data_IF_827770843029
#
_entry.id   IF_827770843029
#
_cell.length_a   1.000
_cell.length_b   1.000
_cell.length_c   1.000
_cell.angle_alpha   90.00
_cell.angle_beta   90.00
_cell.angle_gamma   90.00
#
_symmetry.space_group_name_H-M   'P 1'
#
loop_
_entity.id
_entity.type
_entity.pdbx_description
1 polymer ?
#
# COMPACT_ATOMS: atom_id res chain seq x y z
N UNK A 1 22.98 -29.64 34.96
CA UNK A 1 22.92 -28.21 34.54
C UNK A 1 22.30 -27.69 33.75
N UNK A 2 20.52 -27.06 33.88
CA UNK A 2 19.88 -26.75 32.91
C UNK A 2 20.07 -25.39 33.02
N UNK A 3 20.02 -24.80 31.75
CA UNK A 3 20.43 -23.44 31.44
C UNK A 3 18.43 -23.21 31.60
N UNK A 4 17.85 -22.58 32.46
CA UNK A 4 16.69 -21.76 32.07
C UNK A 4 16.94 -20.46 31.35
N UNK A 5 16.81 -19.72 30.17
CA UNK A 5 16.58 -18.70 29.59
C UNK A 5 15.01 -17.87 30.20
N UNK A 6 15.20 -17.15 30.32
CA UNK A 6 13.81 -16.03 30.80
C UNK A 6 13.73 -15.21 29.46
N UNK A 7 12.37 -15.61 29.40
CA UNK A 7 11.33 -14.89 28.58
C UNK A 7 11.25 -13.35 28.78
N UNK A 8 11.15 -12.03 27.94
CA UNK A 8 11.55 -10.96 27.81
C UNK A 8 10.16 -10.61 27.58
N UNK A 9 9.03 -10.10 28.27
CA UNK A 9 8.36 -9.99 27.67
C UNK A 9 7.90 -8.17 28.38
N UNK A 10 7.98 -7.26 27.11
CA UNK A 10 7.60 -6.17 27.04
C UNK A 10 6.59 -5.83 25.94
N UNK A 11 5.41 -5.72 26.13
CA UNK A 11 4.33 -5.24 25.26
C UNK A 11 4.66 -3.67 26.33
N UNK A 12 4.22 -2.47 25.38
CA UNK A 12 4.09 -1.33 25.99
C UNK A 12 2.70 -0.96 26.15
N UNK A 13 2.08 0.03 27.47
CA UNK A 13 1.33 -0.26 27.28
C UNK A 13 0.04 1.00 26.68
N UNK A 14 -1.21 0.65 26.92
CA UNK A 14 -2.11 1.86 25.70
C UNK A 14 -2.82 3.09 26.21
N UNK A 15 -2.97 4.15 25.83
CA UNK A 15 -3.10 5.44 26.23
C UNK A 15 -4.51 4.74 26.83
N UNK A 16 -5.43 5.58 27.60
CA UNK A 16 -6.72 5.79 28.06
C UNK A 16 -7.34 7.02 27.91
N UNK A 17 -8.81 6.59 26.92
CA UNK A 17 -9.73 7.25 26.36
C UNK A 17 -10.71 7.97 27.36
N UNK A 18 -10.47 8.60 27.88
CA UNK A 18 -11.53 9.72 28.79
C UNK A 18 -12.87 10.39 27.87
N UNK A 19 -14.08 9.61 27.88
CA UNK A 19 -15.43 10.58 27.80
C UNK A 19 -15.79 11.39 29.41
N UNK A 20 -16.42 12.49 29.27
CA UNK A 20 -17.28 12.57 30.07
C UNK A 20 -17.54 14.64 30.47
N UNK A 21 -17.94 15.63 30.22
CA UNK A 21 -19.78 15.34 30.07
C UNK A 21 -20.39 16.42 30.87
N UNK A 22 -20.77 17.21 30.19
CA UNK A 22 -22.04 18.27 30.43
C UNK A 22 -22.03 18.93 31.88
N UNK A 23 -22.69 20.24 31.09
CA UNK A 23 -23.53 21.49 32.15
C UNK A 23 -22.96 23.01 32.55
N UNK A 24 -23.44 23.30 32.75
CA UNK A 24 -23.71 24.53 33.32
C UNK A 24 -23.76 26.09 32.65
N UNK A 25 -24.81 26.70 32.13
CA UNK A 25 -25.52 28.14 32.13
C UNK A 25 -26.32 28.15 32.57
N UNK A 26 -26.46 29.25 33.39
CA UNK A 26 -26.57 30.25 32.63
C UNK A 26 -26.77 32.22 33.31
N UNK A 27 -26.98 32.97 32.90
CA UNK A 27 -27.14 34.09 32.88
C UNK A 27 -26.75 35.77 33.21
N UNK A 28 -26.98 36.71 32.57
CA UNK A 28 -27.26 38.13 32.60
C UNK A 28 -26.41 38.75 31.62
N UNK A 29 -27.31 39.50 30.76
CA UNK A 29 -28.49 40.79 31.27
C UNK A 29 -27.47 42.04 31.15
N UNK A 30 -27.94 42.88 30.18
CA UNK A 30 -28.82 43.85 29.36
C UNK A 30 -28.56 44.85 28.52
N UNK A 31 -29.06 45.32 27.42
CA UNK A 31 -29.09 46.68 27.00
C UNK A 31 -28.20 46.76 25.81
N UNK A 32 -29.21 46.94 24.93
CA UNK A 32 -30.44 47.37 24.50
C UNK A 32 -29.57 48.62 23.25
N UNK A 33 -29.54 49.39 22.26
CA UNK A 33 -29.89 50.24 21.63
C UNK A 33 -29.95 50.31 20.05
N UNK A 34 -31.43 50.26 19.30
CA UNK A 34 -32.27 50.13 18.44
C UNK A 34 -31.26 51.67 18.18
N UNK A 35 -30.84 51.94 16.77
CA UNK A 35 -31.51 53.27 15.85
C UNK A 35 -31.57 52.58 14.43
N UNK A 36 -32.70 53.06 13.92
CA UNK A 36 -33.23 53.07 12.71
C UNK A 36 -32.87 53.93 12.08
N UNK A 37 -32.98 53.75 10.61
CA UNK A 37 -33.16 54.81 9.41
C UNK A 37 -31.81 54.68 9.06
N UNK A 38 -32.18 54.66 7.68
CA UNK A 38 -32.35 55.21 6.39
C UNK A 38 -31.94 54.63 4.84
N UNK A 39 -32.84 53.95 4.54
CA UNK A 39 -32.79 53.77 2.97
C UNK A 39 -32.84 54.90 2.22
N UNK A 40 -31.76 55.36 1.30
CA UNK A 40 -32.12 55.79 0.17
C UNK A 40 -32.28 55.08 -1.19
N UNK A 41 -33.82 54.69 -1.42
CA UNK A 41 -34.20 54.25 -2.63
C UNK A 41 -33.56 55.64 -3.56
N UNK A 42 -32.22 55.31 -4.40
CA UNK A 42 -31.98 56.13 -5.35
C UNK A 42 -32.27 54.68 -6.88
N UNK A 43 -32.71 55.25 -7.64
CA UNK A 43 -32.76 54.68 -8.90
C UNK A 43 -31.76 54.87 -10.00
N UNK A 44 -30.98 54.31 -10.20
CA UNK A 44 -29.77 54.04 -10.86
C UNK A 44 -29.76 52.87 -11.91
N UNK A 45 -30.34 52.94 -12.78
CA UNK A 45 -30.46 52.30 -13.73
C UNK A 45 -28.78 52.45 -14.76
N UNK A 46 -27.99 51.78 -13.40
CA UNK A 46 -26.36 51.83 -14.29
C UNK A 46 -26.06 50.51 -14.72
N UNK A 47 -25.22 49.95 -15.14
CA UNK A 47 -24.92 48.77 -15.85
C UNK A 47 -24.41 47.57 -15.25
N UNK A 48 -25.28 47.00 -14.50
CA UNK A 48 -24.54 45.75 -13.49
C UNK A 48 -23.31 45.61 -13.77
N UNK A 49 -22.11 46.07 -13.18
CA UNK A 49 -20.87 45.55 -13.51
C UNK A 49 -21.44 44.11 -13.07
N UNK A 50 -21.97 43.19 -13.45
CA UNK A 50 -21.64 41.56 -13.35
C UNK A 50 -20.53 40.87 -13.03
N UNK A 51 -20.34 40.63 -11.77
CA UNK A 51 -18.76 40.25 -11.16
C UNK A 51 -18.32 38.94 -12.44
N UNK A 52 -16.55 39.24 -12.41
CA UNK A 52 -16.01 38.59 -13.49
C UNK A 52 -16.22 36.79 -13.25
N UNK A 53 -16.47 36.05 -14.07
CA UNK A 53 -16.64 34.54 -13.75
C UNK A 53 -15.35 33.94 -13.35
N UNK A 54 -15.82 33.16 -12.20
CA UNK A 54 -14.51 32.39 -11.30
C UNK A 54 -13.89 31.60 -12.82
N UNK A 55 -12.84 31.95 -13.19
CA UNK A 55 -12.05 30.92 -14.20
C UNK A 55 -11.36 30.09 -13.24
N UNK A 56 -11.38 28.38 -14.14
CA UNK A 56 -10.37 27.47 -13.66
C UNK A 56 -9.13 27.86 -14.07
N UNK A 57 -7.78 27.61 -13.16
CA UNK A 57 -6.39 27.53 -13.14
C UNK A 57 -5.77 27.36 -14.70
N UNK A 58 -6.16 26.49 -15.34
CA UNK A 58 -5.83 25.79 -16.66
C UNK A 58 -6.09 26.97 -17.77
N UNK A 59 -7.63 27.29 -17.39
CA UNK A 59 -8.00 28.32 -18.43
C UNK A 59 -7.23 29.43 -18.23
N UNK A 60 -7.22 30.15 -17.20
CA UNK A 60 -6.39 31.58 -16.44
C UNK A 60 -4.80 31.34 -17.52
N UNK A 61 -4.03 30.29 -17.00
CA UNK A 61 -2.89 30.21 -17.47
C UNK A 61 -2.53 30.61 -19.04
N UNK A 62 -3.86 29.04 -20.01
CA UNK A 62 -4.13 29.64 -20.82
C UNK A 62 -4.02 31.32 -21.65
N UNK A 63 -5.33 31.40 -21.32
CA UNK A 63 -5.13 33.06 -21.28
C UNK A 63 -4.45 33.94 -21.51
N UNK A 64 -3.47 33.77 -20.60
CA UNK A 64 -2.21 34.27 -20.47
C UNK A 64 -1.14 33.86 -21.28
N UNK A 65 -0.90 32.40 -22.05
CA UNK A 65 -0.52 32.17 -22.99
C UNK A 65 -0.44 32.67 -24.22
N UNK A 66 -1.92 32.55 -24.94
CA UNK A 66 -2.15 32.96 -26.05
C UNK A 66 -1.74 34.56 -25.77
N UNK A 67 -1.95 35.15 -25.22
CA UNK A 67 -2.06 36.51 -25.14
C UNK A 67 -0.34 37.19 -25.01
N UNK A 68 0.26 36.17 -24.12
CA UNK A 68 1.70 36.30 -24.43
C UNK A 68 2.53 35.87 -26.03
N UNK A 69 1.70 35.08 -26.33
CA UNK A 69 2.24 34.75 -27.48
C UNK A 69 1.85 35.62 -28.61
N UNK A 70 1.07 36.32 -28.67
CA UNK A 70 0.83 37.61 -29.41
C UNK A 70 1.24 39.03 -29.43
N UNK A 71 1.50 39.18 -27.78
CA UNK A 71 2.36 40.29 -28.19
C UNK A 71 3.31 41.35 -28.75
N UNK A 72 4.24 40.28 -29.06
CA UNK A 72 5.50 40.88 -29.92
C UNK A 72 4.76 41.18 -31.39
N UNK A 73 3.33 40.49 -31.76
CA UNK A 73 3.29 40.93 -33.47
C UNK A 73 2.27 42.43 -33.31
N UNK A 74 1.70 42.60 -31.55
CA UNK A 74 0.96 44.27 -31.70
C UNK A 74 2.02 45.18 -32.41
N UNK A 75 1.41 46.51 -32.58
CA UNK A 75 2.26 47.17 -32.80
C UNK A 75 2.67 48.53 -31.22
N UNK A 76 3.90 49.09 -31.57
CA UNK A 76 4.42 49.39 -29.56
C UNK A 76 3.70 50.74 -28.98
N UNK A 77 2.59 51.33 -29.83
CA UNK A 77 1.63 52.15 -29.77
C UNK A 77 0.36 51.63 -29.28
N UNK A 78 0.20 50.14 -29.61
CA UNK A 78 -0.82 49.23 -29.11
C UNK A 78 -0.75 48.52 -27.94
N UNK A 79 0.42 48.31 -27.83
CA UNK A 79 0.95 47.55 -26.23
C UNK A 79 1.28 48.72 -25.05
N UNK A 80 0.19 48.16 -24.31
CA UNK A 80 -0.16 48.53 -22.95
C UNK A 80 1.73 49.03 -21.93
N UNK A 81 1.80 50.15 -21.74
CA UNK A 81 3.20 50.27 -21.08
C UNK A 81 3.48 49.20 -19.99
N UNK A 82 3.07 48.97 -18.95
CA UNK A 82 3.54 47.50 -17.90
C UNK A 82 3.93 46.70 -18.62
N UNK A 83 3.21 46.03 -19.88
CA UNK A 83 3.58 44.91 -21.19
C UNK A 83 4.35 45.49 -21.73
N UNK A 84 4.98 46.45 -21.97
CA UNK A 84 6.11 46.73 -23.21
C UNK A 84 7.56 45.90 -22.77
N UNK A 85 7.68 45.84 -21.55
CA UNK A 85 8.63 45.01 -21.04
C UNK A 85 9.15 43.58 -21.18
N UNK A 86 7.33 43.31 -20.99
CA UNK A 86 7.08 41.41 -21.04
C UNK A 86 6.84 41.31 -22.63
N UNK A 87 7.10 41.78 -23.70
CA UNK A 87 7.03 41.76 -25.12
C UNK A 87 8.17 41.41 -25.13
N UNK A 88 9.46 42.17 -24.29
CA UNK A 88 10.92 41.74 -25.21
C UNK A 88 11.18 40.34 -24.66
N UNK A 89 10.72 39.88 -23.84
CA UNK A 89 10.66 38.38 -22.88
C UNK A 89 11.16 37.60 -24.19
N UNK A 90 12.36 36.26 -23.61
CA UNK A 90 12.21 35.35 -24.49
C UNK A 90 10.94 34.76 -24.11
N UNK A 91 10.07 33.98 -25.59
CA UNK A 91 8.84 32.98 -25.51
C UNK A 91 8.81 32.47 -24.28
N UNK A 92 9.32 31.00 -23.98
CA UNK A 92 9.26 30.67 -22.63
C UNK A 92 9.30 30.89 -21.07
N UNK A 93 9.69 32.59 -21.48
CA UNK A 93 9.30 33.49 -19.97
C UNK A 93 8.46 34.32 -20.14
N UNK A 94 7.97 34.48 -21.50
CA UNK A 94 6.66 35.85 -21.51
C UNK A 94 5.21 35.51 -20.32
N UNK A 95 4.76 34.09 -20.57
CA UNK A 95 3.69 33.98 -19.96
C UNK A 95 3.90 34.02 -18.61
N UNK A 96 5.26 32.76 -18.21
CA UNK A 96 5.30 32.84 -16.60
C UNK A 96 6.17 33.89 -15.89
N UNK A 97 6.39 35.18 -16.26
CA UNK A 97 6.77 36.37 -15.43
C UNK A 97 5.78 37.35 -16.16
N UNK A 98 5.04 37.64 -16.87
CA UNK A 98 4.16 38.58 -17.42
C UNK A 98 3.16 37.99 -17.09
N UNK A 99 2.38 36.66 -16.45
CA UNK A 99 1.12 36.29 -16.04
C UNK A 99 0.22 37.55 -15.21
N UNK A 100 0.95 37.73 -14.20
CA UNK A 100 0.33 39.11 -13.04
C UNK A 100 -0.27 40.19 -14.57
N UNK A 101 0.71 40.49 -14.77
CA UNK A 101 0.73 42.22 -15.61
C UNK A 101 -0.60 42.03 -16.79
N UNK A 102 -0.58 40.83 -17.65
CA UNK A 102 -0.91 40.73 -18.43
C UNK A 102 -2.64 40.41 -18.14
N UNK A 103 -2.78 39.26 -17.01
CA UNK A 103 -3.92 39.31 -16.26
C UNK A 103 -4.87 40.58 -15.93
N UNK A 104 -3.99 41.40 -15.22
CA UNK A 104 -4.20 43.12 -14.73
C UNK A 104 -4.41 43.77 -16.07
N UNK A 105 -4.15 43.55 -17.40
CA UNK A 105 -4.17 44.78 -18.51
C UNK A 105 -5.51 43.89 -19.28
N UNK A 106 -5.57 42.47 -19.39
CA UNK A 106 -6.71 42.40 -20.20
C UNK A 106 -8.30 42.39 -19.18
N UNK A 107 -8.06 42.57 -18.16
CA UNK A 107 -9.57 43.20 -16.93
C UNK A 107 -9.73 44.59 -17.35
N UNK A 108 -8.54 45.45 -16.96
CA UNK A 108 -8.48 46.47 -17.05
C UNK A 108 -8.48 47.29 -18.61
N UNK A 109 -8.33 46.96 -19.56
CA UNK A 109 -8.37 47.39 -20.28
C UNK A 109 -8.78 46.60 -21.99
N UNK A 110 -10.48 46.89 -21.98
CA UNK A 110 -11.23 46.52 -23.24
C UNK A 110 -10.38 46.85 -24.57
N UNK A 111 -9.90 47.49 -24.85
CA UNK A 111 -9.16 47.68 -26.08
C UNK A 111 -7.88 46.82 -26.63
N UNK A 112 -7.31 46.92 -25.73
CA UNK A 112 -6.03 45.59 -25.43
C UNK A 112 -6.63 44.48 -25.88
N UNK A 113 -7.82 44.45 -25.03
CA UNK A 113 -8.06 42.93 -24.98
C UNK A 113 -8.58 42.63 -26.08
N UNK A 114 -9.60 43.16 -27.10
CA UNK A 114 -10.03 43.52 -28.48
C UNK A 114 -9.09 43.32 -29.58
N UNK A 115 -7.76 44.18 -29.43
CA UNK A 115 -6.72 43.73 -30.19
C UNK A 115 -6.11 42.37 -30.14
N UNK A 116 -5.83 41.70 -28.63
CA UNK A 116 -5.48 40.49 -28.80
C UNK A 116 -6.36 39.58 -28.97
N UNK A 117 -7.41 39.60 -29.12
CA UNK A 117 -8.71 38.98 -29.84
C UNK A 117 -8.62 38.53 -31.07
N UNK A 118 -8.73 39.89 -31.24
CA UNK A 118 -8.44 39.75 -33.00
C UNK A 118 -7.65 38.75 -33.61
N UNK A 119 -6.26 38.64 -33.09
CA UNK A 119 -4.93 38.19 -33.67
C UNK A 119 -5.12 36.72 -32.87
N UNK A 120 -5.67 36.32 -31.66
CA UNK A 120 -5.80 35.20 -31.16
C UNK A 120 -6.38 34.14 -32.32
N UNK A 121 -7.92 34.69 -32.53
CA UNK A 121 -8.68 34.16 -33.28
C UNK A 121 -8.38 33.74 -34.61
N UNK A 122 -7.50 34.66 -34.90
CA UNK A 122 -6.75 34.25 -36.70
C UNK A 122 -6.41 33.26 -36.40
N UNK A 123 -5.23 33.29 -35.65
CA UNK A 123 -4.36 32.10 -34.88
C UNK A 123 -4.98 30.95 -34.81
N UNK A 124 -6.23 30.96 -33.98
CA UNK A 124 -7.28 29.77 -33.60
C UNK A 124 -7.96 28.88 -35.14
N UNK A 125 -7.75 30.01 -36.45
CA UNK A 125 -8.83 29.55 -37.53
C UNK A 125 -10.11 29.09 -37.22
N UNK A 126 -10.51 27.85 -37.66
CA UNK A 126 -11.56 27.63 -37.46
C UNK A 126 -12.29 27.21 -35.99
N UNK A 127 -11.94 26.93 -34.79
CA UNK A 127 -12.29 26.48 -33.67
C UNK A 127 -12.50 28.20 -33.25
N UNK A 128 -11.59 28.73 -33.53
CA UNK A 128 -12.02 30.59 -33.15
C UNK A 128 -13.03 31.24 -33.87
N UNK A 129 -13.74 30.50 -35.18
CA UNK A 129 -14.73 31.01 -35.93
C UNK A 129 -16.13 30.44 -34.96
N UNK A 130 -15.95 29.13 -34.46
CA UNK A 130 -16.99 28.15 -34.13
C UNK A 130 -17.13 28.67 -32.91
N UNK A 131 -16.52 29.43 -31.51
CA UNK A 131 -16.58 30.12 -30.73
C UNK A 131 -17.32 31.53 -30.65
N UNK A 132 -16.47 32.31 -31.44
CA UNK A 132 -17.08 33.39 -32.03
C UNK A 132 -19.19 33.48 -32.50
N UNK A 133 -19.50 32.14 -32.81
CA UNK A 133 -20.82 31.79 -33.36
C UNK A 133 -21.35 31.79 -31.94
N UNK A 134 -20.43 31.31 -30.85
CA UNK A 134 -21.21 30.87 -29.54
C UNK A 134 -21.13 29.20 -29.30
N UNK A 135 -20.49 28.61 -30.27
CA UNK A 135 -20.40 26.90 -30.09
C UNK A 135 -19.26 26.77 -29.72
N UNK A 136 -19.04 25.28 -29.49
CA UNK A 136 -17.94 24.27 -28.92
C UNK A 136 -17.98 23.39 -29.68
N UNK A 137 -16.74 23.10 -30.73
CA UNK A 137 -17.08 21.20 -31.36
C UNK A 137 -16.83 20.67 -30.37
N UNK A 138 -16.81 19.29 -30.62
CA UNK A 138 -16.67 18.31 -29.43
C UNK A 138 -15.85 17.73 -29.30
N UNK A 139 -15.10 17.87 -30.11
CA UNK A 139 -13.51 17.35 -29.60
C UNK A 139 -12.28 18.72 -29.93
N UNK A 140 -13.02 19.87 -29.64
CA UNK A 140 -11.89 20.84 -28.91
C UNK A 140 -11.65 20.43 -27.51
N UNK A 141 -10.65 21.24 -27.28
CA UNK A 141 -9.99 21.35 -25.83
C UNK A 141 -10.82 22.09 -25.01
N UNK A 142 -11.29 21.60 -24.05
CA UNK A 142 -12.50 22.38 -23.35
C UNK A 142 -11.63 23.87 -22.47
N UNK A 143 -10.39 23.39 -22.33
CA UNK A 143 -9.46 24.71 -22.00
C UNK A 143 -9.50 25.68 -22.86
N UNK A 144 -8.94 25.76 -24.16
CA UNK A 144 -8.88 26.67 -25.43
C UNK A 144 -10.30 27.19 -25.48
N UNK A 145 -11.56 26.37 -25.42
CA UNK A 145 -12.72 26.98 -26.07
C UNK A 145 -13.01 28.05 -25.12
N UNK A 146 -12.51 27.55 -23.80
CA UNK A 146 -13.21 28.56 -22.34
C UNK A 146 -11.85 29.92 -22.92
N UNK A 147 -10.77 29.61 -23.09
CA UNK A 147 -10.11 31.01 -23.30
C UNK A 147 -10.19 31.62 -24.40
N UNK A 148 -10.50 31.10 -25.56
CA UNK A 148 -11.53 31.89 -26.32
C UNK A 148 -12.07 32.65 -26.44
N UNK A 149 -13.54 32.34 -25.69
CA UNK A 149 -14.83 32.46 -25.22
C UNK A 149 -14.29 33.39 -23.67
N UNK A 150 -13.41 33.68 -23.32
CA UNK A 150 -13.21 34.81 -22.26
C UNK A 150 -12.92 35.74 -23.15
N UNK A 151 -11.48 35.69 -23.84
CA UNK A 151 -10.95 36.99 -24.84
C UNK A 151 -12.10 37.48 -25.68
N UNK A 152 -12.60 36.55 -26.37
CA UNK A 152 -13.90 36.82 -27.58
C UNK A 152 -15.03 37.49 -26.93
N UNK A 153 -15.77 37.22 -25.87
CA UNK A 153 -16.87 37.71 -25.14
C UNK A 153 -17.86 37.64 -25.93
N UNK A 154 -18.55 36.28 -27.07
CA UNK A 154 -19.23 36.49 -27.74
C UNK A 154 -20.51 36.40 -27.12
N UNK A 155 -21.78 36.44 -27.35
CA UNK A 155 -23.32 35.94 -26.39
C UNK A 155 -22.93 34.35 -26.23
N UNK A 156 -23.36 34.32 -24.94
CA UNK A 156 -23.09 33.32 -24.13
C UNK A 156 -21.93 32.73 -24.06
N UNK A 157 -20.59 33.88 -23.79
CA UNK A 157 -19.88 33.36 -23.20
C UNK A 157 -18.99 32.60 -21.91
N UNK A 158 -20.22 33.22 -21.27
CA UNK A 158 -20.46 32.59 -19.73
C UNK A 158 -20.80 31.36 -19.68
N UNK A 159 -21.48 30.51 -20.40
CA UNK A 159 -22.14 29.70 -20.11
C UNK A 159 -20.65 28.20 -21.13
N UNK A 160 -20.02 29.19 -22.15
CA UNK A 160 -18.92 28.30 -22.76
C UNK A 160 -18.29 27.88 -21.65
N UNK A 161 -17.41 29.06 -20.89
CA UNK A 161 -16.69 28.54 -19.48
C UNK A 161 -17.21 28.18 -18.75
N UNK A 162 -18.13 27.99 -18.32
CA UNK A 162 -18.25 26.97 -17.16
C UNK A 162 -18.78 25.49 -17.76
N UNK A 163 -19.48 25.05 -18.82
CA UNK A 163 -19.30 23.74 -19.85
C UNK A 163 -18.09 23.56 -19.84
N UNK A 164 -16.69 24.15 -20.61
CA UNK A 164 -15.79 24.02 -20.58
C UNK A 164 -15.03 23.54 -19.67
N UNK A 165 -15.54 24.27 -18.24
CA UNK A 165 -14.51 24.59 -16.61
C UNK A 165 -15.49 22.74 -15.80
N UNK A 166 -16.79 22.31 -16.14
CA UNK A 166 -17.43 21.39 -15.62
C UNK A 166 -16.67 20.09 -16.77
N UNK A 167 -16.05 19.86 -18.02
CA UNK A 167 -15.61 19.33 -18.72
C UNK A 167 -13.98 18.95 -18.27
N UNK A 168 -13.21 19.68 -17.91
CA UNK A 168 -12.20 19.73 -17.65
C UNK A 168 -12.21 19.17 -16.24
N UNK A 169 -12.89 19.08 -15.34
CA UNK A 169 -13.26 18.37 -13.56
C UNK A 169 -13.60 16.94 -14.33
N UNK A 170 -14.48 17.34 -14.99
CA UNK A 170 -14.95 15.58 -15.25
C UNK A 170 -13.89 14.29 -16.00
N UNK A 171 -13.16 15.45 -16.78
CA UNK A 171 -11.55 14.79 -16.93
C UNK A 171 -10.79 13.89 -15.64
N UNK A 172 -10.62 15.16 -15.46
CA UNK A 172 -9.45 15.58 -14.00
C UNK A 172 -10.15 14.29 -13.20
N UNK A 173 -11.79 14.09 -12.54
CA UNK A 173 -12.00 13.30 -11.84
C UNK A 173 -12.15 11.51 -12.25
N UNK A 174 -12.03 11.80 -13.73
CA UNK A 174 -12.36 10.19 -14.25
C UNK A 174 -10.99 9.56 -14.35
N UNK A 175 -9.58 10.49 -14.36
CA UNK A 175 -8.18 9.85 -14.68
C UNK A 175 -8.05 9.71 -12.79
N UNK A 176 -8.67 9.99 -11.89
CA UNK A 176 -8.29 10.25 -10.76
C UNK A 176 -9.02 8.19 -10.37
N UNK A 177 -10.04 8.85 -10.58
CA UNK A 177 -11.39 7.02 -10.58
C UNK A 177 -10.31 6.02 -11.23
N UNK A 178 -9.60 6.09 -12.39
CA UNK A 178 -9.15 5.04 -13.29
C UNK A 178 -8.11 4.62 -12.85
N UNK A 179 -7.11 5.63 -12.03
CA UNK A 179 -5.80 5.78 -11.28
C UNK A 179 -6.32 4.09 -10.11
N UNK A 180 -7.16 4.90 -9.57
CA UNK A 180 -7.93 4.50 -8.06
C UNK A 180 -8.64 2.34 -8.68
N UNK A 181 -9.11 2.32 -9.77
CA UNK A 181 -9.31 1.10 -9.98
C UNK A 181 -8.45 -0.16 -10.62
N UNK A 182 -7.36 1.35 -10.84
CA UNK A 182 -6.49 0.53 -11.88
C UNK A 182 -5.07 -0.56 -10.34
N UNK A 183 -5.02 0.16 -9.68
CA UNK A 183 -4.70 0.27 -8.23
C UNK A 183 -5.53 -0.98 -7.27
N UNK A 184 -6.75 -0.75 -7.52
CA UNK A 184 -7.74 -1.97 -6.74
C UNK A 184 -7.64 -2.97 -7.29
N UNK A 185 -7.17 -3.31 -8.41
CA UNK A 185 -7.10 -4.25 -9.90
C UNK A 185 -5.97 -5.10 -9.09
N UNK A 186 -5.08 -4.52 -9.08
CA UNK A 186 -3.46 -5.13 -8.85
C UNK A 186 -3.69 -5.31 -7.19
N UNK A 187 -4.05 -4.68 -6.43
CA UNK A 187 -3.91 -4.93 -5.08
C UNK A 187 -4.61 -6.62 -4.96
N UNK A 188 -6.29 -6.54 -5.62
CA UNK A 188 -7.11 -7.90 -6.08
C UNK A 188 -6.17 -9.03 -6.66
N UNK A 189 -5.30 -8.74 -7.28
CA UNK A 189 -4.82 -9.55 -8.32
C UNK A 189 -3.53 -10.41 -7.48
N UNK A 190 -2.70 -9.57 -6.51
CA UNK A 190 -1.65 -9.78 -5.37
C UNK A 190 -2.07 -10.47 -4.48
N UNK A 191 -3.62 -10.54 -3.85
CA UNK A 191 -4.22 -10.86 -2.72
C UNK A 191 -4.65 -12.38 -2.78
N UNK A 192 -4.87 -12.53 -4.46
CA UNK A 192 -5.15 -13.64 -5.12
C UNK A 192 -4.30 -14.69 -5.35
N UNK A 193 -2.97 -14.26 -5.84
CA UNK A 193 -2.07 -15.05 -5.77
C UNK A 193 -1.26 -15.20 -4.31
N UNK A 194 -1.33 -14.51 -3.30
CA UNK A 194 -0.98 -15.16 -2.31
C UNK A 194 -1.94 -15.56 -1.77
N UNK A 195 -3.37 -15.72 -1.20
CA UNK A 195 -4.05 -16.67 -0.74
C UNK A 195 -3.81 -17.95 -1.97
N UNK A 196 -3.16 -18.15 -3.42
CA UNK A 196 -3.39 -19.20 -4.25
C UNK A 196 -1.83 -20.12 -3.47
N UNK A 197 -1.06 -19.07 -3.22
CA UNK A 197 0.45 -19.57 -2.46
C UNK A 197 0.19 -20.31 -1.43
N UNK A 198 -0.75 -19.17 -0.12
CA UNK A 198 -0.61 -20.07 0.85
C UNK A 198 -1.30 -21.07 1.07
N UNK A 199 -2.39 -21.79 0.21
CA UNK A 199 -3.13 -22.76 0.13
C UNK A 199 -2.16 -23.84 -0.06
N UNK A 200 -1.23 -23.78 -1.25
CA UNK A 200 -0.38 -24.50 -1.44
C UNK A 200 0.83 -25.21 -0.56
N UNK A 201 0.68 -23.68 0.17
CA UNK A 201 2.15 -24.52 1.20
C UNK A 201 1.13 -24.55 2.31
N UNK A 202 0.41 -24.67 3.23
CA UNK A 202 -0.98 -25.31 3.66
C UNK A 202 -1.17 -27.12 3.75
N UNK A 203 -1.25 -26.76 2.09
CA UNK A 203 -1.11 -28.32 1.83
C UNK A 203 -0.03 -29.19 1.92
N UNK A 204 1.22 -28.55 1.40
CA UNK A 204 2.60 -29.45 1.68
C UNK A 204 2.73 -29.28 3.79
N UNK A 205 2.39 -28.31 4.07
CA UNK A 205 2.58 -28.74 5.62
C UNK A 205 1.75 -29.74 6.17
N UNK A 206 0.65 -29.76 5.50
CA UNK A 206 -0.33 -30.78 6.36
C UNK A 206 0.01 -32.35 5.96
N UNK A 207 0.61 -32.49 4.01
CA UNK A 207 1.47 -33.53 4.16
C UNK A 207 2.28 -34.08 4.65
N UNK A 208 3.34 -33.09 4.85
CA UNK A 208 4.66 -32.92 5.83
C UNK A 208 4.41 -33.48 7.07
N UNK A 209 3.22 -33.36 7.67
CA UNK A 209 2.64 -33.33 9.41
C UNK A 209 2.47 -34.94 8.92
N UNK A 210 1.39 -35.46 8.24
CA UNK A 210 1.46 -36.52 7.82
C UNK A 210 2.15 -37.82 8.05
N UNK A 211 3.07 -37.27 7.17
CA UNK A 211 4.67 -38.44 7.17
C UNK A 211 4.95 -38.54 8.20
N UNK A 212 5.38 -37.35 8.67
CA UNK A 212 6.24 -37.42 9.54
C UNK A 212 5.31 -38.45 11.25
N UNK A 213 4.00 -38.05 11.23
CA UNK A 213 3.29 -38.70 12.07
C UNK A 213 3.19 -40.07 11.93
N UNK A 214 2.88 -41.12 10.37
CA UNK A 214 3.28 -42.50 10.25
C UNK A 214 4.60 -42.70 10.45
N UNK A 215 5.86 -42.19 10.13
CA UNK A 215 7.28 -42.54 10.53
C UNK A 215 7.28 -42.21 12.09
N UNK A 216 6.64 -41.60 12.80
CA UNK A 216 6.46 -41.69 14.48
C UNK A 216 5.74 -42.92 14.85
N UNK A 217 4.90 -43.29 14.35
CA UNK A 217 4.09 -44.48 14.36
C UNK A 217 4.64 -45.76 13.45
N UNK A 218 5.82 -45.17 13.01
CA UNK A 218 6.60 -46.73 12.24
C UNK A 218 7.70 -47.20 13.60
N UNK A 219 8.29 -45.63 13.66
CA UNK A 219 9.41 -46.02 14.46
C UNK A 219 9.01 -46.62 15.85
N UNK A 220 7.20 -45.80 16.88
CA UNK A 220 6.84 -46.93 18.13
C UNK A 220 6.69 -47.87 17.83
N UNK A 221 6.31 -48.57 16.99
CA UNK A 221 6.40 -49.84 16.54
C UNK A 221 7.74 -50.67 16.57
N UNK A 222 8.48 -50.32 15.51
CA UNK A 222 9.95 -50.80 15.89
C UNK A 222 10.50 -50.75 17.22
N UNK A 223 10.24 -49.98 17.92
CA UNK A 223 10.88 -49.85 19.38
C UNK A 223 9.78 -50.73 20.67
N UNK A 224 9.15 -51.23 20.04
CA UNK A 224 8.17 -52.32 20.74
C UNK A 224 8.65 -53.50 20.35
N UNK A 225 8.90 -53.47 18.78
CA UNK A 225 8.94 -55.06 18.25
C UNK A 225 10.69 -55.54 19.04
N UNK A 226 11.41 -54.47 18.94
CA UNK A 226 12.95 -54.09 19.48
C UNK A 226 12.69 -54.84 21.02
N UNK A 227 12.30 -54.00 21.59
CA UNK A 227 11.81 -54.13 23.28
C UNK A 227 11.56 -55.75 23.34
N UNK A 228 10.83 -56.40 22.74
CA UNK A 228 9.74 -57.62 22.76
C UNK A 228 11.53 -58.35 22.69
N UNK A 229 11.71 -58.77 21.35
CA UNK A 229 12.90 -59.20 20.96
C UNK A 229 14.17 -59.36 22.12
N UNK A 230 14.18 -58.15 22.41
CA UNK A 230 15.50 -58.29 23.21
C UNK A 230 15.25 -59.12 24.63
N UNK A 231 13.65 -58.69 25.16
CA UNK A 231 13.36 -59.65 26.01
C UNK A 231 13.60 -61.09 26.22
N UNK A 232 12.86 -61.45 24.92
CA UNK A 232 13.08 -62.84 24.45
C UNK A 232 14.68 -63.18 24.47
N UNK A 233 15.23 -62.30 23.46
CA UNK A 233 16.47 -62.93 23.74
C UNK A 233 17.67 -62.91 24.85
N UNK A 234 16.99 -62.26 26.01
CA UNK A 234 17.65 -61.95 26.84
C UNK A 234 17.57 -63.58 27.89
N UNK A 235 15.75 -63.81 27.69
CA UNK A 235 14.96 -64.79 28.36
C UNK A 235 15.59 -66.22 27.97
N UNK A 236 15.93 -65.81 26.62
CA UNK A 236 16.79 -67.49 26.30
C UNK A 236 18.42 -67.55 26.72
N UNK A 237 19.17 -66.48 26.97
CA UNK A 237 20.61 -66.08 27.18
C UNK A 237 20.57 -67.02 28.95
N UNK A 238 19.67 -66.35 29.70
CA UNK A 238 18.92 -66.76 31.17
C UNK A 238 19.16 -68.16 31.16
N UNK A 239 18.17 -69.13 30.64
CA UNK A 239 18.16 -70.07 30.16
C UNK A 239 19.46 -71.08 29.93
N UNK A 240 20.38 -70.56 28.77
CA UNK A 240 21.48 -70.63 28.61
C UNK A 240 22.50 -70.88 29.19
N UNK A 241 22.80 -70.05 29.98
CA UNK A 241 23.49 -69.23 31.36
C UNK A 241 23.27 -70.56 31.98
N UNK A 242 21.76 -70.76 33.26
CA UNK A 242 21.26 -71.27 33.88
C UNK A 242 21.41 -73.25 33.44
N UNK A 243 21.37 -73.82 32.08
CA UNK A 243 21.85 -75.04 31.63
C UNK A 243 24.01 -75.08 32.10
N UNK A 244 24.16 -74.22 31.29
CA UNK A 244 25.60 -74.39 31.10
C UNK A 244 26.17 -74.51 32.79
N UNK A 245 25.83 -73.29 33.59
CA UNK A 245 25.81 -73.83 35.15
C UNK A 245 25.67 -75.00 35.58
N UNK A 246 24.69 -75.54 35.39
CA UNK A 246 24.69 -77.02 35.55
C UNK A 246 25.44 -78.09 35.40
N UNK A 247 25.42 -77.78 33.80
CA UNK A 247 26.50 -78.63 33.19
C UNK A 247 28.49 -79.01 33.91
N UNK A 248 28.22 -77.50 34.27
CA UNK A 248 29.47 -77.16 34.46
C UNK A 248 29.63 -77.85 36.14
N UNK A 249 28.42 -77.74 36.55
CA UNK A 249 28.67 -78.40 38.28
C UNK A 249 28.38 -79.80 38.16
N UNK A 250 27.56 -80.86 37.43
CA UNK A 250 28.10 -81.78 37.05
C UNK A 250 29.22 -82.61 36.73
N UNK A 251 29.77 -81.62 35.86
CA UNK A 251 30.98 -81.97 35.24
C UNK A 251 32.47 -82.00 36.21
N UNK A 252 32.24 -80.77 36.81
CA UNK A 252 32.90 -80.52 38.36
C UNK A 252 33.05 -81.97 39.42
N UNK A 253 31.78 -82.09 39.73
CA UNK A 253 31.38 -82.93 40.17
C UNK A 253 32.07 -84.82 39.77
N UNK A 254 32.00 -84.93 39.07
CA UNK A 254 32.31 -86.10 38.06
C UNK A 254 33.78 -86.25 37.94
N UNK A 255 34.69 -85.14 37.70
CA UNK A 255 36.10 -84.81 37.97
C UNK A 255 36.30 -84.86 39.17
N UNK A 256 35.68 -84.80 40.63
CA UNK A 256 35.88 -84.51 41.92
C UNK A 256 35.59 -86.30 42.11
N UNK A 257 34.87 -86.56 41.89
CA UNK A 257 34.66 -88.57 42.14
C UNK A 257 35.24 -89.04 41.84
N UNK A 258 36.11 -88.93 40.31
CA UNK A 258 37.51 -89.53 39.25
C UNK A 258 38.46 -89.23 40.11
N UNK A 259 38.61 -87.90 40.51
CA UNK A 259 40.19 -87.50 41.49
C UNK A 259 40.02 -88.42 42.72
N UNK A 260 39.00 -88.44 43.71
CA UNK A 260 38.75 -88.96 44.84
C UNK A 260 39.12 -90.92 44.36
N UNK A 261 38.37 -91.61 43.21
CA UNK A 261 38.60 -92.67 42.68
C UNK A 261 40.25 -93.13 42.62
N UNK A 262 40.94 -92.27 42.16
CA UNK A 262 41.97 -92.06 41.57
C UNK A 262 43.12 -92.12 42.60
N UNK A 263 42.72 -91.00 43.58
CA UNK A 263 43.42 -91.25 45.02
C UNK A 263 43.10 -92.13 45.79
N UNK A 264 42.08 -92.71 45.90
CA UNK A 264 41.95 -94.33 46.54
C UNK A 264 42.50 -95.30 45.83
N UNK A 265 42.69 -95.55 44.42
CA UNK A 265 43.10 -96.42 43.70
C UNK A 265 44.84 -96.32 43.96
N UNK A 266 45.44 -95.28 43.84
CA UNK A 266 46.70 -95.07 44.53
C UNK A 266 47.13 -95.39 45.92
N UNK A 267 46.10 -95.15 46.63
CA UNK A 267 46.48 -95.53 47.98
C UNK A 267 46.87 -96.91 48.25
N UNK A 268 45.07 -97.51 47.69
CA UNK A 268 45.57 -98.86 47.71
C UNK A 268 46.73 -99.83 46.44
N UNK A 269 47.29 -98.86 45.88
CA UNK A 269 48.78 -99.35 45.32
C UNK A 269 50.00 -98.82 45.90
N UNK A 270 49.52 -98.12 46.38
CA UNK A 270 51.07 -97.97 47.35
C UNK A 270 51.02 -98.67 48.51
N UNK A 271 50.04 -99.25 49.13
CA UNK A 271 49.63 -100.64 50.43
C UNK A 271 49.65 -101.25 50.11
N UNK A 272 49.87 -102.30 48.69
CA UNK A 272 50.24 -103.56 47.89
C UNK A 272 51.22 -103.51 47.87
N UNK A 273 52.25 -102.18 46.98
CA UNK A 273 53.82 -102.19 47.46
C UNK A 273 54.54 -102.10 48.54
N UNK A 274 53.60 -101.66 49.58
CA UNK A 274 54.07 -101.77 50.89
C UNK A 274 54.30 -103.36 51.33
N UNK A 275 53.06 -103.90 51.19
CA UNK A 275 53.20 -105.40 51.12
C UNK A 275 54.28 -106.47 50.91
N UNK A 276 54.76 -105.99 49.89
CA UNK A 276 55.37 -106.84 48.90
C UNK A 276 56.66 -105.94 48.79
N UNK A 277 57.96 -107.23 49.30
CA UNK A 277 59.33 -106.52 49.90
C UNK A 277 59.64 -107.22 48.55
#
# INVERSE_FOLDING_TARGET
MPLTEPYDDHLPPEDPVARDGAVGDPDNGDETTADASSSPADGGDGPTTEAEPTLPEPVRQRIVALTAAVLPTLPGDEVPVPLRRVAKFAPNRRARLGAPAIAAQLTADPLFRQRVTARVLVDAGDLGAAVVDGTAPAAADPVEVAALAYLARPRGWRELIDASGAAVRAEADSAVVAELVREAEQRATRAEHDRAVARVEAEKLRDELARVREEMGQLREESRQLARTLRETQARERKATELLATERGRAARASADVDAELRRARARLAEAEAAWP
#
